data_IF_327534944683
#
_entry.id   IF_327534944683
#
_cell.length_a   1.000
_cell.length_b   1.000
_cell.length_c   1.000
_cell.angle_alpha   90.00
_cell.angle_beta   90.00
_cell.angle_gamma   90.00
#
_symmetry.space_group_name_H-M   'P 1'
#
loop_
_entity.id
_entity.type
_entity.pdbx_description
1 polymer ?
#
# COMPACT_ATOMS: atom_id res chain seq x y z
N UNK A 1 45.79 22.06 -39.45
CA UNK A 1 45.31 22.37 -38.59
C UNK A 1 44.08 23.16 -37.73
N UNK A 2 44.02 21.71 -36.88
CA UNK A 2 42.22 22.07 -36.64
C UNK A 2 42.48 22.15 -34.78
N UNK A 3 41.96 22.76 -34.11
CA UNK A 3 42.36 23.06 -32.59
C UNK A 3 41.04 21.97 -32.18
N UNK A 4 41.82 20.76 -30.91
CA UNK A 4 41.26 20.16 -30.35
C UNK A 4 40.06 21.13 -29.08
N UNK A 5 39.01 21.03 -29.19
CA UNK A 5 37.54 21.28 -27.74
C UNK A 5 38.04 20.24 -26.57
N UNK A 6 38.62 20.87 -26.14
CA UNK A 6 39.11 20.33 -24.61
C UNK A 6 37.33 19.84 -24.18
N UNK A 7 36.86 18.51 -23.48
CA UNK A 7 35.40 18.52 -23.23
C UNK A 7 35.68 18.95 -21.23
N UNK A 8 35.37 20.24 -20.70
CA UNK A 8 34.90 20.24 -19.54
C UNK A 8 34.22 19.26 -18.84
N UNK A 9 34.74 18.27 -17.93
CA UNK A 9 33.92 17.25 -17.21
C UNK A 9 33.07 18.73 -15.88
N UNK A 10 31.87 19.03 -16.03
CA UNK A 10 31.28 18.86 -14.57
C UNK A 10 31.24 18.38 -13.61
N UNK A 11 32.32 18.42 -12.92
CA UNK A 11 32.39 17.89 -11.44
C UNK A 11 30.99 18.66 -10.84
N UNK A 12 30.14 17.32 -10.21
CA UNK A 12 29.06 18.15 -9.63
C UNK A 12 29.70 18.03 -8.28
N UNK A 13 30.00 18.85 -7.56
CA UNK A 13 30.29 18.77 -6.21
C UNK A 13 29.29 18.84 -5.18
N UNK A 14 28.96 18.10 -4.51
CA UNK A 14 28.12 18.03 -3.10
C UNK A 14 28.04 19.40 -2.77
N UNK A 15 26.76 19.60 -2.21
CA UNK A 15 26.49 20.65 -1.80
C UNK A 15 25.82 20.12 -0.43
N UNK A 16 26.44 19.13 -0.07
CA UNK A 16 26.00 18.30 1.50
C UNK A 16 26.68 19.73 2.76
N UNK A 17 25.59 20.27 2.85
CA UNK A 17 25.48 21.24 4.50
C UNK A 17 25.37 20.44 5.52
N UNK A 18 26.20 19.93 5.82
CA UNK A 18 26.39 19.50 7.36
C UNK A 18 25.34 20.14 8.01
N UNK A 19 24.17 19.43 8.52
CA UNK A 19 23.29 19.23 9.76
C UNK A 19 24.14 18.54 10.84
N UNK A 20 23.73 19.78 11.84
CA UNK A 20 25.07 19.12 13.22
C UNK A 20 23.79 18.41 13.58
N UNK A 21 24.35 16.90 13.94
CA UNK A 21 24.20 15.70 14.61
C UNK A 21 23.44 16.33 15.94
N UNK A 22 21.92 16.26 16.44
CA UNK A 22 20.65 16.26 17.18
C UNK A 22 21.39 15.17 18.03
N UNK A 23 21.66 14.28 19.52
CA UNK A 23 22.20 13.47 19.85
C UNK A 23 20.52 13.15 20.07
N UNK A 24 20.37 11.86 19.43
CA UNK A 24 19.08 11.29 19.79
C UNK A 24 19.15 11.15 21.14
N UNK A 25 17.60 11.08 21.82
CA UNK A 25 17.63 10.68 23.17
C UNK A 25 17.17 8.87 22.77
N UNK A 26 17.89 7.65 23.44
CA UNK A 26 17.64 6.58 23.31
C UNK A 26 16.72 6.22 24.29
N UNK A 27 15.61 6.40 24.13
CA UNK A 27 14.32 5.67 24.66
C UNK A 27 12.51 5.77 24.01
N UNK A 28 12.78 5.01 22.86
CA UNK A 28 11.69 4.47 22.40
C UNK A 28 11.05 3.03 22.45
N UNK A 29 11.27 2.77 23.46
CA UNK A 29 10.27 1.10 23.38
C UNK A 29 9.38 2.05 24.27
N UNK A 30 8.24 2.26 23.50
CA UNK A 30 6.78 2.78 24.39
C UNK A 30 5.93 1.46 23.76
N UNK A 31 5.65 1.21 25.55
CA UNK A 31 5.15 -0.04 25.33
C UNK A 31 3.37 0.82 25.47
N UNK A 32 3.25 -0.36 24.14
CA UNK A 32 1.60 -0.21 23.38
C UNK A 32 1.22 -1.58 23.79
N UNK A 33 0.75 -0.40 25.29
CA UNK A 33 -0.56 -1.08 26.27
C UNK A 33 -1.86 -1.01 25.63
N UNK A 34 -2.00 -2.48 25.06
CA UNK A 34 -3.19 -2.58 24.55
C UNK A 34 -4.32 -2.72 25.33
N UNK A 35 -5.35 -1.61 25.54
CA UNK A 35 -6.60 -1.61 26.21
C UNK A 35 -7.61 -2.79 25.83
N UNK A 36 -7.52 -3.87 25.48
CA UNK A 36 -8.58 -4.80 25.17
C UNK A 36 -9.74 -4.44 26.00
N UNK A 37 -10.98 -4.34 25.20
CA UNK A 37 -12.22 -4.29 26.07
C UNK A 37 -13.28 -5.28 25.17
N UNK A 38 -13.43 -6.24 25.51
CA UNK A 38 -14.45 -7.53 25.18
C UNK A 38 -15.45 -6.83 25.10
N UNK A 39 -16.19 -7.10 23.63
CA UNK A 39 -17.58 -7.21 23.20
C UNK A 39 -17.97 -8.05 21.79
N UNK A 40 -18.83 -9.25 22.21
CA UNK A 40 -19.02 -10.03 21.35
C UNK A 40 -20.07 -9.58 19.81
N UNK A 41 -19.57 -10.52 18.98
CA UNK A 41 -21.05 -10.88 17.76
C UNK A 41 -20.96 -9.97 16.81
N UNK A 42 -20.83 -10.87 15.50
CA UNK A 42 -21.51 -10.27 14.09
C UNK A 42 -20.30 -9.86 12.94
N UNK A 43 -19.82 -10.65 12.16
CA UNK A 43 -19.10 -10.48 10.92
C UNK A 43 -19.77 -9.82 9.62
N UNK A 44 -19.19 -8.96 8.74
CA UNK A 44 -18.71 -9.23 7.48
C UNK A 44 -17.65 -8.68 6.92
N UNK A 45 -16.76 -8.88 6.28
CA UNK A 45 -15.86 -8.19 5.54
C UNK A 45 -15.88 -6.89 5.23
N UNK A 46 -14.99 -5.99 5.54
CA UNK A 46 -14.63 -4.75 5.29
C UNK A 46 -13.06 -4.70 5.17
N UNK A 47 -13.09 -4.48 3.88
CA UNK A 47 -11.97 -4.13 2.85
C UNK A 47 -10.67 -2.68 3.93
N UNK A 48 -9.99 -2.75 4.54
CA UNK A 48 -9.23 -2.64 5.34
C UNK A 48 -8.98 -0.85 4.95
N UNK A 49 -9.08 0.17 5.75
CA UNK A 49 -8.81 1.61 5.82
C UNK A 49 -7.59 1.87 5.43
N UNK A 50 -6.68 1.67 5.79
CA UNK A 50 -5.08 1.98 5.71
C UNK A 50 -4.64 0.61 4.46
N UNK A 51 -4.79 0.21 3.56
CA UNK A 51 -4.37 -0.31 2.71
C UNK A 51 -3.77 0.99 1.81
N UNK A 52 -2.12 0.63 2.10
CA UNK A 52 -1.57 1.42 0.99
C UNK A 52 -0.57 0.39 -0.44
N UNK A 53 -1.31 -0.80 -0.37
CA UNK A 53 -0.99 -1.80 -1.63
C UNK A 53 -2.29 -1.78 -2.08
N UNK A 54 -2.62 -1.95 -3.32
CA UNK A 54 -4.22 -2.22 -3.72
C UNK A 54 -5.01 -3.19 -3.24
N UNK A 55 -6.06 -2.75 -3.07
CA UNK A 55 -7.30 -3.45 -2.48
C UNK A 55 -6.84 -4.43 -3.01
N UNK A 56 -6.75 -5.54 -1.95
CA UNK A 56 -6.34 -7.17 -2.12
C UNK A 56 -8.17 -7.38 -1.91
N UNK A 57 -8.51 -8.43 -2.93
CA UNK A 57 -10.09 -8.88 -2.92
C UNK A 57 -9.77 -10.18 -1.17
N UNK A 58 -10.73 -10.05 -0.20
CA UNK A 58 -10.57 -10.77 0.67
C UNK A 58 -11.41 -11.94 -0.04
N UNK A 59 -10.82 -13.15 -0.38
CA UNK A 59 -11.36 -13.99 -0.23
C UNK A 59 -12.34 -15.11 1.06
N UNK A 60 -13.90 -14.66 0.27
CA UNK A 60 -14.63 -15.20 1.64
C UNK A 60 -14.44 -16.62 2.02
N UNK A 61 -13.81 -16.80 3.22
CA UNK A 61 -13.55 -18.44 3.69
C UNK A 61 -14.95 -18.82 4.16
N UNK A 62 -15.83 -19.26 3.68
CA UNK A 62 -16.73 -20.18 4.47
C UNK A 62 -16.24 -21.03 4.98
N UNK A 63 -16.72 -20.97 6.41
CA UNK A 63 -16.07 -21.85 7.68
C UNK A 63 -16.86 -23.23 7.89
N UNK A 64 -16.21 -24.09 6.62
CA UNK A 64 -16.63 -25.46 6.68
C UNK A 64 -15.41 -26.05 6.54
N UNK A 65 -14.89 -27.23 6.80
CA UNK A 65 -13.64 -27.61 7.08
C UNK A 65 -13.57 -28.17 5.78
N UNK A 66 -13.71 -27.80 4.55
CA UNK A 66 -13.29 -28.56 3.29
C UNK A 66 -12.34 -26.73 2.84
N UNK A 67 -11.14 -27.11 1.97
CA UNK A 67 -10.45 -26.31 1.36
C UNK A 67 -10.88 -25.74 0.45
N UNK A 68 -12.21 -24.90 0.65
CA UNK A 68 -12.61 -23.86 -0.54
C UNK A 68 -11.59 -23.22 -2.05
N UNK A 69 -11.81 -23.79 -2.97
CA UNK A 69 -11.09 -23.19 -4.07
C UNK A 69 -11.66 -21.54 -4.54
N UNK A 70 -11.56 -20.93 -4.41
CA UNK A 70 -11.53 -19.68 -5.53
C UNK A 70 -10.36 -18.89 -6.20
N UNK A 71 -11.41 -18.19 -7.05
CA UNK A 71 -10.21 -17.00 -7.86
C UNK A 71 -11.15 -15.68 -7.74
N UNK A 72 -10.36 -14.63 -7.45
CA UNK A 72 -10.29 -13.74 -7.12
C UNK A 72 -10.30 -12.42 -8.41
N UNK A 73 -10.51 -11.68 -9.17
CA UNK A 73 -10.06 -10.89 -9.91
C UNK A 73 -10.45 -9.45 -9.95
N UNK A 74 -9.67 -8.42 -10.42
CA UNK A 74 -10.18 -6.77 -10.14
C UNK A 74 -9.57 -6.25 -10.88
N UNK A 75 -10.25 -4.90 -11.08
CA UNK A 75 -9.55 -4.21 -11.88
C UNK A 75 -10.07 -2.21 -11.78
N UNK A 76 -9.11 -1.76 -11.33
CA UNK A 76 -9.34 -0.26 -10.78
C UNK A 76 -8.82 0.31 -11.68
N UNK A 77 -9.76 1.79 -11.97
CA UNK A 77 -9.24 2.70 -12.91
C UNK A 77 -9.37 4.10 -10.92
N UNK A 78 -7.87 4.38 -11.50
CA UNK A 78 -7.51 5.53 -10.20
C UNK A 78 -7.24 7.03 -11.12
N UNK A 79 -7.35 7.86 -10.37
CA UNK A 79 -6.67 9.51 -10.74
C UNK A 79 -5.39 9.70 -10.61
N UNK A 80 -5.03 8.37 -9.84
CA UNK A 80 -3.75 8.38 -9.41
C UNK A 80 -2.85 7.48 -8.57
N UNK A 81 -2.26 6.81 -8.79
CA UNK A 81 -1.87 5.53 -8.14
C UNK A 81 -0.70 6.18 -6.71
N UNK A 82 -1.50 6.25 -5.46
CA UNK A 82 -0.34 6.64 -4.42
C UNK A 82 -0.15 5.11 -3.96
N UNK A 83 1.17 5.01 -3.43
CA UNK A 83 1.25 4.16 -2.32
C UNK A 83 2.37 4.81 -1.02
N UNK A 84 1.90 4.81 -0.15
CA UNK A 84 2.39 5.01 1.63
C UNK A 84 2.43 7.08 1.16
N UNK A 85 1.45 7.55 0.93
CA UNK A 85 1.29 9.17 0.38
C UNK A 85 2.14 9.61 -0.98
N UNK A 86 2.99 8.72 -1.26
CA UNK A 86 3.45 9.23 -2.72
C UNK A 86 2.94 8.53 -3.87
N UNK A 87 3.12 9.21 -5.14
CA UNK A 87 2.79 9.04 -5.97
C UNK A 87 3.96 8.14 -6.96
N UNK A 88 3.07 6.77 -7.66
CA UNK A 88 3.99 5.77 -8.51
C UNK A 88 3.68 6.39 -9.86
N UNK A 89 2.38 7.04 -9.58
CA UNK A 89 2.05 7.38 -11.18
C UNK A 89 2.01 8.53 -12.14
N UNK A 90 3.40 9.37 -11.06
CA UNK A 90 3.37 10.84 -11.83
C UNK A 90 2.58 11.82 -11.91
N UNK A 91 1.50 11.53 -10.62
CA UNK A 91 0.02 12.41 -10.55
C UNK A 91 -0.68 11.88 -11.54
N UNK A 92 -0.36 11.26 -12.67
CA UNK A 92 -1.38 10.70 -13.89
C UNK A 92 -2.53 9.57 -13.29
N UNK A 93 -3.56 9.56 -14.47
CA UNK A 93 -3.97 8.16 -14.25
C UNK A 93 -3.63 6.93 -14.02
N UNK A 94 -3.80 6.13 -13.52
CA UNK A 94 -3.48 4.82 -13.66
C UNK A 94 -4.56 3.63 -13.92
N UNK A 95 -4.25 2.38 -14.19
CA UNK A 95 -5.06 1.15 -14.40
C UNK A 95 -4.18 -0.04 -13.76
N UNK A 96 -5.17 -0.26 -12.89
CA UNK A 96 -4.73 -1.53 -11.87
C UNK A 96 -5.53 -3.07 -11.86
N UNK A 97 -5.00 -3.87 -12.07
CA UNK A 97 -5.69 -5.21 -11.60
C UNK A 97 -4.96 -6.34 -11.09
N UNK A 98 -5.80 -7.38 -11.11
CA UNK A 98 -4.99 -8.27 -10.16
C UNK A 98 -6.04 -9.71 -10.05
N UNK A 99 -5.54 -10.77 -9.91
CA UNK A 99 -5.97 -12.11 -10.16
C UNK A 99 -5.24 -12.69 -8.87
N UNK A 100 -6.55 -13.83 -8.19
CA UNK A 100 -5.42 -14.20 -6.69
C UNK A 100 -6.66 -15.58 -6.98
N UNK A 101 -5.82 -16.70 -7.10
CA UNK A 101 -5.89 -18.01 -6.79
C UNK A 101 -6.28 -18.05 -5.16
N UNK A 102 -7.03 -19.02 -3.99
CA UNK A 102 -7.12 -18.84 -3.30
C UNK A 102 -7.34 -20.39 -2.89
N UNK A 103 -6.90 -21.08 -1.79
CA UNK A 103 -7.28 -22.36 -1.12
C UNK A 103 -7.58 -22.87 0.10
N UNK A 104 -8.74 -22.45 0.97
CA UNK A 104 -9.22 -22.13 2.16
C UNK A 104 -8.15 -20.94 2.47
N UNK A 105 -7.45 -20.77 3.82
CA UNK A 105 -6.69 -19.18 4.13
C UNK A 105 -5.66 -19.32 2.95
N UNK A 106 -5.00 -20.50 2.34
CA UNK A 106 -4.06 -19.82 1.73
C UNK A 106 -4.13 -18.95 0.44
N UNK A 107 -3.52 -18.24 -0.21
CA UNK A 107 -3.70 -17.51 -1.48
C UNK A 107 -2.20 -17.27 -2.48
N UNK A 108 -1.85 -16.70 -3.46
CA UNK A 108 -1.40 -16.23 -4.50
C UNK A 108 -2.13 -15.42 -4.75
N UNK A 109 -1.44 -13.83 -4.49
CA UNK A 109 -1.63 -13.22 -5.70
C UNK A 109 -1.21 -12.17 -7.07
N UNK A 110 -1.15 -12.13 -7.79
CA UNK A 110 -0.60 -11.08 -9.04
C UNK A 110 -1.39 -10.11 -9.19
N UNK A 111 -1.00 -8.95 -8.81
CA UNK A 111 -1.15 -7.08 -8.97
C UNK A 111 -0.32 -6.50 -10.23
N UNK A 112 -0.63 -5.77 -10.69
CA UNK A 112 -0.03 -4.91 -12.11
C UNK A 112 -0.78 -3.54 -12.17
N UNK A 113 0.28 -2.39 -12.08
CA UNK A 113 -0.52 -1.42 -12.98
C UNK A 113 0.30 -0.36 -13.36
N UNK A 114 0.09 0.31 -14.41
CA UNK A 114 1.81 1.55 -14.65
C UNK A 114 1.81 2.17 -13.91
N UNK A 115 3.08 2.61 -13.93
CA UNK A 115 4.27 3.64 -12.86
C UNK A 115 4.53 4.47 -13.88
N UNK A 116 5.00 5.78 -13.15
CA UNK A 116 5.69 6.67 -13.82
C UNK A 116 6.85 7.46 -12.28
N UNK A 117 7.79 7.24 -12.52
CA UNK A 117 8.75 7.78 -11.44
C UNK A 117 9.71 9.07 -12.14
N UNK A 118 9.07 9.81 -12.76
CA UNK A 118 9.45 10.69 -13.84
C UNK A 118 10.62 10.51 -14.94
N UNK A 119 11.49 11.13 -15.64
CA UNK A 119 12.30 11.35 -16.97
C UNK A 119 13.13 10.05 -17.06
N UNK A 120 11.97 8.92 -18.23
CA UNK A 120 12.36 7.67 -18.46
C UNK A 120 12.17 6.85 -18.00
N UNK A 121 11.47 7.10 -16.83
CA UNK A 121 11.24 5.81 -15.56
C UNK A 121 9.72 5.41 -15.72
N UNK A 122 9.37 5.26 -16.87
CA UNK A 122 7.74 5.22 -17.04
C UNK A 122 7.45 3.74 -17.72
N UNK A 123 6.74 2.80 -17.00
CA UNK A 123 6.55 1.68 -17.19
C UNK A 123 5.64 0.69 -16.54
N UNK A 124 5.24 -0.48 -16.17
CA UNK A 124 4.66 -1.00 -15.35
C UNK A 124 5.37 -1.76 -13.68
N UNK A 125 4.69 -1.30 -12.69
CA UNK A 125 4.78 -2.78 -11.67
C UNK A 125 3.78 -3.62 -11.27
N UNK A 126 4.21 -5.00 -11.24
CA UNK A 126 4.17 -6.37 -11.49
C UNK A 126 4.29 -7.14 -10.05
N UNK A 127 3.41 -7.11 -9.06
CA UNK A 127 3.47 -7.63 -7.95
C UNK A 127 2.92 -9.44 -7.97
N UNK A 128 4.16 -10.14 -7.30
CA UNK A 128 4.06 -11.36 -6.59
C UNK A 128 3.89 -11.52 -5.05
N UNK A 129 2.67 -11.88 -4.93
CA UNK A 129 2.62 -12.10 -3.04
C UNK A 129 1.92 -13.44 -3.13
N UNK A 130 2.35 -14.05 -1.71
CA UNK A 130 1.45 -15.10 -1.33
C UNK A 130 1.54 -15.04 0.05
N UNK A 131 0.58 -15.79 0.30
CA UNK A 131 0.30 -15.31 2.18
C UNK A 131 -0.81 -16.62 2.65
N UNK A 132 -0.81 -16.40 4.08
CA UNK A 132 -2.21 -17.17 4.25
C UNK A 132 -3.42 -15.84 5.33
N UNK A 133 -4.04 -16.34 5.25
CA UNK A 133 -5.33 -15.55 6.03
C UNK A 133 -6.28 -16.16 7.38
N UNK A 134 -5.41 -16.28 8.16
CA UNK A 134 -6.31 -16.83 9.33
C UNK A 134 -7.07 -15.97 10.01
N UNK A 135 -8.40 -16.62 10.46
CA UNK A 135 -9.44 -15.94 11.09
C UNK A 135 -9.74 -16.17 12.47
N UNK A 136 -9.66 -15.48 13.47
CA UNK A 136 -10.04 -15.83 14.71
C UNK A 136 -11.30 -14.90 15.76
N UNK A 137 -12.58 -14.92 15.36
CA UNK A 137 -13.41 -14.45 15.50
C UNK A 137 -13.53 -13.13 14.64
N UNK A 138 -13.77 -11.77 15.47
CA UNK A 138 -13.39 -10.77 14.55
C UNK A 138 -12.31 -10.36 14.22
N UNK A 139 -10.88 -10.87 14.84
CA UNK A 139 -10.13 -10.61 14.04
C UNK A 139 -9.30 -11.57 13.13
N UNK A 140 -8.97 -11.01 11.87
CA UNK A 140 -8.19 -11.53 11.11
C UNK A 140 -7.08 -10.62 10.44
N UNK A 141 -6.54 -11.60 10.15
CA UNK A 141 -4.94 -11.68 10.19
C UNK A 141 -4.47 -12.19 8.64
N UNK A 142 -3.47 -11.38 7.95
CA UNK A 142 -2.83 -11.63 6.37
C UNK A 142 -1.33 -11.54 6.44
N UNK A 143 -0.65 -13.04 6.25
CA UNK A 143 0.71 -13.06 6.68
C UNK A 143 1.26 -13.64 5.72
N UNK A 144 2.03 -12.60 4.95
CA UNK A 144 2.45 -12.87 3.67
C UNK A 144 4.00 -12.53 3.25
N UNK A 145 4.41 -12.57 2.15
CA UNK A 145 5.62 -11.67 1.36
C UNK A 145 4.78 -11.19 0.10
N UNK A 146 5.56 -10.50 -0.20
CA UNK A 146 5.14 -9.53 -1.75
C UNK A 146 6.87 -9.58 -2.31
N UNK A 147 6.55 -9.76 -3.70
CA UNK A 147 7.61 -9.11 -4.62
C UNK A 147 6.80 -8.20 -5.90
N UNK A 148 8.07 -7.05 -5.54
CA UNK A 148 7.61 -5.93 -6.89
C UNK A 148 8.40 -5.83 -7.65
N UNK A 149 7.97 -6.46 -9.24
CA UNK A 149 8.94 -6.25 -10.17
C UNK A 149 8.46 -5.06 -11.02
N UNK A 150 9.66 -4.05 -11.93
CA UNK A 150 9.19 -3.12 -12.35
C UNK A 150 9.92 -3.63 -14.00
N UNK A 151 8.47 -3.09 -14.96
CA UNK A 151 9.31 -3.35 -16.19
C UNK A 151 9.22 -2.74 -17.06
N UNK A 152 9.88 -1.91 -17.92
CA UNK A 152 11.65 -2.41 -17.97
C UNK A 152 12.55 -2.39 -16.36
N UNK A 153 13.37 -2.86 -16.34
CA UNK A 153 14.07 -2.68 -15.20
C UNK A 153 14.89 -1.67 -14.57
N UNK A 154 14.51 -1.02 -15.77
CA UNK A 154 15.22 0.24 -15.68
C UNK A 154 14.13 1.09 -15.07
N UNK A 155 13.09 1.27 -14.80
CA UNK A 155 12.23 2.02 -14.14
C UNK A 155 12.69 2.11 -12.31
N UNK A 156 12.83 1.08 -12.08
CA UNK A 156 12.79 0.43 -10.40
C UNK A 156 13.43 -0.13 -10.37
N UNK A 157 14.37 -0.22 -9.00
CA UNK A 157 15.29 -2.09 -8.35
C UNK A 157 13.91 -3.21 -7.91
N UNK A 158 14.06 -4.48 -8.53
CA UNK A 158 12.91 -5.12 -7.79
C UNK A 158 13.35 -5.27 -6.60
N UNK A 159 12.67 -5.35 -5.69
CA UNK A 159 12.55 -5.79 -4.51
C UNK A 159 11.54 -6.46 -3.32
N UNK A 160 11.49 -7.18 -2.16
CA UNK A 160 10.47 -7.71 -1.63
C UNK A 160 10.43 -7.59 -0.47
N UNK A 161 9.05 -7.54 0.39
CA UNK A 161 8.23 -7.43 1.71
C UNK A 161 8.08 -8.28 2.24
N UNK A 162 8.31 -8.71 3.18
CA UNK A 162 7.28 -9.50 4.43
C UNK A 162 6.46 -8.52 4.85
N UNK A 163 5.15 -9.12 5.56
CA UNK A 163 4.23 -8.55 6.05
C UNK A 163 2.83 -9.03 6.20
N UNK A 164 2.54 -8.34 7.97
CA UNK A 164 1.44 -8.81 8.47
C UNK A 164 0.60 -7.42 8.45
N UNK A 165 -0.31 -7.88 8.38
CA UNK A 165 -1.71 -7.52 8.09
C UNK A 165 -2.60 -7.63 9.28
N UNK A 166 -3.29 -6.71 10.07
CA UNK A 166 -4.54 -7.55 11.23
C UNK A 166 -5.69 -6.51 11.47
N UNK A 167 -6.91 -6.62 10.90
CA UNK A 167 -8.37 -6.46 11.25
C UNK A 167 -9.18 -6.72 11.99
N UNK A 168 -9.34 -5.69 12.75
CA UNK A 168 -10.38 -6.27 14.14
C UNK A 168 -11.87 -5.33 14.07
N UNK A 169 -12.86 -6.24 13.86
CA UNK A 169 -14.20 -5.83 13.33
C UNK A 169 -14.88 -5.66 15.16
N UNK A 170 -15.16 -4.40 15.23
CA UNK A 170 -15.81 -4.10 16.30
C UNK A 170 -17.50 -4.03 16.09
N UNK A 171 -18.02 -4.89 16.59
CA UNK A 171 -19.50 -5.42 16.41
C UNK A 171 -19.83 -4.76 15.74
N UNK A 172 -19.73 -4.66 14.00
CA UNK A 172 -20.29 -4.17 13.17
C UNK A 172 -19.93 -2.74 12.96
N UNK A 173 -19.78 -1.77 14.11
CA UNK A 173 -19.34 -0.68 14.34
C UNK A 173 -18.54 0.08 13.07
N UNK A 174 -16.92 -0.23 13.39
CA UNK A 174 -16.01 -0.22 12.88
C UNK A 174 -15.17 -1.13 13.03
N UNK A 175 -14.39 -1.18 11.53
CA UNK A 175 -12.88 -2.08 12.15
C UNK A 175 -11.51 -0.96 12.60
N UNK A 176 -10.98 -1.65 13.21
CA UNK A 176 -9.57 -1.10 13.34
C UNK A 176 -8.35 -1.99 12.82
N UNK A 177 -7.46 -1.34 11.55
CA UNK A 177 -6.80 -1.92 10.92
C UNK A 177 -5.24 -1.61 11.38
N UNK A 178 -4.13 -2.51 11.22
CA UNK A 178 -2.92 -2.47 11.82
C UNK A 178 -2.20 -3.11 10.73
N UNK A 179 -0.86 -2.65 10.38
CA UNK A 179 -0.13 -3.08 8.75
C UNK A 179 1.47 -2.80 8.70
N UNK A 180 2.17 -3.64 9.32
CA UNK A 180 3.74 -3.75 9.09
C UNK A 180 3.81 -4.61 8.05
N UNK A 181 4.94 -4.23 6.99
CA UNK A 181 6.11 -3.80 5.85
C UNK A 181 7.17 -3.87 6.10
N UNK A 182 8.12 -4.71 6.15
CA UNK A 182 8.99 -5.18 6.23
C UNK A 182 10.13 -5.69 4.91
N UNK A 183 11.06 -4.68 3.97
CA UNK A 183 12.03 -5.26 3.24
C UNK A 183 13.19 -4.74 3.74
N UNK A 184 13.62 -6.26 3.91
CA UNK A 184 15.23 -6.71 4.12
C UNK A 184 16.70 -5.99 3.31
N UNK A 185 15.73 -6.17 2.25
CA UNK A 185 17.14 -5.04 1.01
C UNK A 185 16.18 -4.26 0.29
N UNK A 186 15.64 -2.92 0.55
CA UNK A 186 15.32 -1.91 -0.23
C UNK A 186 15.76 -1.29 -1.33
N UNK A 187 14.97 -1.71 -2.61
CA UNK A 187 15.57 -1.32 -3.73
C UNK A 187 16.60 -1.13 -4.01
N UNK A 188 17.19 -2.87 -3.35
CA UNK A 188 18.67 -3.38 -3.82
C UNK A 188 19.66 -2.53 -3.32
N UNK A 189 19.27 -1.60 -2.43
CA UNK A 189 20.60 -0.98 -1.63
C UNK A 189 21.18 -1.03 -0.36
N UNK A 190 21.17 -2.35 -0.05
CA UNK A 190 21.85 -3.49 0.90
C UNK A 190 21.40 -2.91 2.20
N UNK A 191 20.26 -1.37 2.60
CA UNK A 191 19.36 -1.46 3.65
C UNK A 191 17.98 -1.53 3.51
N UNK A 192 17.46 -1.85 5.36
CA UNK A 192 16.30 -2.39 5.44
C UNK A 192 15.26 -1.08 5.18
N UNK A 193 13.67 -1.06 5.34
CA UNK A 193 12.87 -0.18 4.98
C UNK A 193 11.94 -1.20 5.92
N UNK A 194 11.38 -0.50 6.96
CA UNK A 194 10.17 -0.71 7.82
C UNK A 194 9.10 0.47 7.58
N UNK A 195 7.61 0.05 6.72
CA UNK A 195 6.28 0.76 6.94
C UNK A 195 5.51 0.12 8.36
N UNK A 196 4.99 0.68 8.99
CA UNK A 196 3.97 0.61 10.36
C UNK A 196 2.38 1.56 9.98
N UNK A 197 1.75 1.20 9.63
CA UNK A 197 0.02 2.14 9.54
C UNK A 197 -0.83 1.70 10.45
N UNK A 198 -1.84 2.43 10.80
CA UNK A 198 -2.82 1.87 11.17
C UNK A 198 -3.82 2.70 11.01
N UNK A 199 -5.22 2.24 11.24
CA UNK A 199 -6.39 3.27 10.81
C UNK A 199 -7.80 2.73 11.14
N UNK A 200 -8.42 3.36 10.96
CA UNK A 200 -10.30 2.84 11.16
C UNK A 200 -10.96 3.50 9.95
N UNK A 201 -12.02 1.93 9.84
CA UNK A 201 -13.51 2.20 9.09
C UNK A 201 -14.23 2.07 9.59
N UNK A 202 -15.57 3.06 9.26
CA UNK A 202 -16.50 3.10 9.62
C UNK A 202 -17.71 2.76 8.41
N UNK A 203 -18.55 1.55 8.55
CA UNK A 203 -19.31 1.30 7.62
C UNK A 203 -20.20 2.58 7.96
N UNK A 204 -21.15 3.15 6.73
CA UNK A 204 -22.64 3.86 6.90
C UNK A 204 -23.38 3.21 6.26
N UNK A 205 -25.06 3.54 6.46
CA UNK A 205 -26.16 3.55 5.71
C UNK A 205 -25.74 3.34 4.30
N UNK A 206 -26.74 2.97 3.37
CA UNK A 206 -26.56 2.68 1.55
C UNK A 206 -25.12 2.63 1.30
N UNK A 207 -24.74 1.39 1.92
CA UNK A 207 -23.44 0.80 1.24
C UNK A 207 -22.08 2.08 1.69
N UNK A 208 -22.07 3.14 2.35
CA UNK A 208 -21.40 4.05 2.18
C UNK A 208 -20.36 3.44 3.39
N UNK A 209 -19.07 4.05 2.99
CA UNK A 209 -18.45 3.87 4.32
C UNK A 209 -16.93 5.29 4.25
N UNK A 210 -16.63 5.27 5.45
CA UNK A 210 -15.52 6.80 5.51
C UNK A 210 -14.62 5.94 6.23
N UNK A 211 -13.21 6.42 6.31
CA UNK A 211 -12.38 5.67 6.43
C UNK A 211 -11.03 7.02 7.45
N UNK A 212 -10.10 6.43 7.73
CA UNK A 212 -8.91 7.30 7.59
C UNK A 212 -7.96 6.52 8.72
N UNK A 213 -6.43 6.60 8.19
CA UNK A 213 -5.10 6.20 8.98
C UNK A 213 -4.20 6.86 8.21
N UNK A 214 -2.95 6.38 9.35
CA UNK A 214 -1.95 6.66 9.24
C UNK A 214 -0.85 6.01 8.93
N UNK A 215 0.09 6.31 8.32
CA UNK A 215 1.60 5.28 8.55
C UNK A 215 3.16 6.01 8.26
N UNK A 216 3.64 5.48 8.68
CA UNK A 216 5.33 5.74 8.68
C UNK A 216 6.10 4.92 8.14
N UNK A 217 7.07 5.29 7.20
CA UNK A 217 8.08 4.68 6.46
C UNK A 217 9.50 4.82 7.33
N UNK A 218 10.08 4.09 8.19
CA UNK A 218 11.58 3.60 8.82
C UNK A 218 12.53 3.54 7.51
N UNK A 219 13.54 3.76 7.41
CA UNK A 219 14.96 3.59 6.80
C UNK A 219 15.87 3.33 7.89
N UNK A 220 16.35 2.21 7.34
CA UNK A 220 17.93 2.05 8.05
C UNK A 220 19.47 3.05 7.27
N UNK A 221 19.07 3.55 6.33
CA UNK A 221 20.09 4.37 5.63
C UNK A 221 19.65 5.83 6.29
N UNK A 222 20.61 6.67 6.94
CA UNK A 222 20.30 7.57 7.98
C UNK A 222 20.32 9.07 6.90
N UNK A 223 20.44 8.63 5.85
CA UNK A 223 20.34 9.60 4.98
C UNK A 223 19.05 9.72 4.08
N UNK A 224 18.44 8.73 3.95
CA UNK A 224 17.19 8.33 3.18
C UNK A 224 16.04 8.88 4.66
N UNK A 225 14.72 9.80 3.55
CA UNK A 225 14.08 10.57 3.93
C UNK A 225 12.83 9.69 4.84
N UNK A 226 13.12 9.71 5.78
CA UNK A 226 11.83 8.84 6.75
C UNK A 226 10.54 9.83 6.30
N UNK A 227 9.20 9.57 6.19
CA UNK A 227 8.45 10.07 6.32
C UNK A 227 6.46 9.47 6.97
N UNK A 228 5.98 10.54 7.69
CA UNK A 228 4.63 10.66 7.96
C UNK A 228 3.78 10.86 6.80
N UNK A 229 2.57 9.46 6.51
CA UNK A 229 1.59 9.78 5.65
C UNK A 229 0.36 10.14 6.13
N UNK A 230 -0.79 10.37 5.73
CA UNK A 230 -2.15 10.20 6.48
C UNK A 230 -3.19 10.50 4.98
N UNK A 231 -4.07 9.36 5.28
CA UNK A 231 -5.04 9.52 4.43
C UNK A 231 -6.51 9.56 5.18
N UNK A 232 -7.51 10.09 4.67
CA UNK A 232 -9.01 10.04 4.80
C UNK A 232 -10.18 9.93 3.22
N UNK A 233 -10.99 8.98 3.84
CA UNK A 233 -11.91 8.84 2.03
C UNK A 233 -13.06 8.25 2.79
N UNK A 234 -14.10 8.21 1.66
CA UNK A 234 -15.25 7.76 1.68
C UNK A 234 -15.45 7.08 0.25
N UNK A 235 -15.98 5.99 0.37
CA UNK A 235 -16.38 4.65 -0.41
C UNK A 235 -17.77 4.44 -0.05
N UNK A 236 -18.70 4.56 -1.58
CA UNK A 236 -19.75 4.03 -1.71
C UNK A 236 -19.64 2.74 -2.95
N UNK A 237 -20.22 1.38 -2.44
CA UNK A 237 -20.40 -0.06 -2.87
C UNK A 237 -21.65 0.09 -3.54
N UNK A 238 -21.51 -0.35 -4.90
CA UNK A 238 -22.77 -1.14 -5.51
C UNK A 238 -22.32 -2.27 -6.28
N UNK A 239 -23.06 -3.50 -5.87
CA UNK A 239 -22.57 -4.43 -6.58
C UNK A 239 -21.10 -4.97 -6.49
N UNK A 240 -20.70 -5.47 -7.44
CA UNK A 240 -19.27 -5.38 -7.68
C UNK A 240 -18.15 -4.21 -8.25
N UNK A 241 -18.87 -3.10 -7.91
CA UNK A 241 -18.30 -1.91 -8.49
C UNK A 241 -18.42 -1.18 -6.88
N UNK A 242 -17.12 -0.48 -7.00
CA UNK A 242 -16.50 0.45 -5.91
C UNK A 242 -16.19 1.87 -5.99
N UNK A 243 -16.98 2.67 -5.59
CA UNK A 243 -16.45 4.43 -5.86
C UNK A 243 -15.95 4.81 -4.75
N UNK A 244 -14.85 5.41 -4.76
CA UNK A 244 -13.96 5.79 -3.37
C UNK A 244 -13.26 7.27 -3.76
N UNK A 245 -13.40 8.64 -3.01
CA UNK A 245 -12.71 9.55 -3.14
C UNK A 245 -12.32 9.81 -2.00
N UNK A 246 -10.47 9.81 -2.30
CA UNK A 246 -9.52 9.70 -1.24
C UNK A 246 -8.27 11.02 -0.98
N UNK A 247 -8.65 11.11 0.44
CA UNK A 247 -7.39 13.00 0.60
C UNK A 247 -5.76 11.59 0.72
N UNK A 248 -4.87 12.41 0.35
CA UNK A 248 -3.49 11.51 0.62
C UNK A 248 -2.59 12.88 1.27
N UNK A 249 -1.81 12.61 1.99
CA UNK A 249 -1.10 13.42 2.36
C UNK A 249 0.15 13.25 3.28
N UNK A 250 1.08 13.92 3.10
CA UNK A 250 2.84 13.49 3.75
C UNK A 250 3.11 14.83 4.68
N UNK A 251 4.18 14.21 5.37
CA UNK A 251 4.96 15.56 5.80
C UNK A 251 6.50 15.84 5.55
N UNK A 252 6.36 14.96 4.27
CA UNK A 252 7.91 15.42 3.23
C UNK A 252 7.52 17.23 2.29
N UNK A 253 8.79 17.94 2.13
CA UNK A 253 8.74 19.17 1.97
C UNK A 253 9.02 18.82 0.10
N UNK A 254 8.39 19.88 -0.37
CA UNK A 254 8.87 19.32 -2.05
C UNK A 254 10.28 19.16 -2.61
N UNK A 255 11.59 19.51 -2.22
CA UNK A 255 12.45 18.77 -1.95
C UNK A 255 12.78 17.19 -1.67
N UNK A 256 12.57 17.12 -0.47
CA UNK A 256 12.27 15.97 -0.17
C UNK A 256 11.20 14.75 -0.80
N UNK A 257 10.26 15.34 -1.62
CA UNK A 257 9.15 14.77 -2.35
C UNK A 257 9.97 14.12 -3.65
N UNK A 258 10.88 15.03 -4.10
CA UNK A 258 11.45 15.19 -5.10
C UNK A 258 12.34 14.29 -5.30
N UNK A 259 12.98 14.14 -4.26
CA UNK A 259 13.97 12.97 -4.31
C UNK A 259 13.49 11.93 -3.97
N UNK A 260 11.92 11.00 -3.45
CA UNK A 260 11.44 10.10 -3.02
C UNK A 260 10.63 9.85 -4.03
N UNK A 261 10.00 10.49 -5.19
CA UNK A 261 9.10 10.28 -5.94
C UNK A 261 9.32 10.47 -7.25
N UNK A 262 10.43 11.24 -7.54
CA UNK A 262 10.72 11.91 -8.75
C UNK A 262 9.84 13.64 -9.24
N UNK A 263 8.88 13.67 -8.42
CA UNK A 263 8.35 14.91 -8.78
C UNK A 263 8.38 16.16 -7.28
N UNK A 264 8.44 17.27 -7.30
CA UNK A 264 8.09 18.00 -6.29
C UNK A 264 7.05 18.03 -5.94
N UNK A 265 6.11 17.77 -6.54
CA UNK A 265 4.59 17.54 -5.97
C UNK A 265 3.83 15.95 -5.71
N UNK A 266 4.79 15.27 -5.75
CA UNK A 266 4.59 13.81 -6.08
C UNK A 266 4.14 13.23 -4.62
N UNK A 267 4.08 13.86 -3.18
CA UNK A 267 3.74 13.05 -2.17
C UNK A 267 2.58 14.67 -1.08
N UNK A 268 2.66 16.05 -1.99
CA UNK A 268 1.96 16.97 -1.33
C UNK A 268 0.29 16.32 -0.99
N UNK A 269 -0.79 16.82 -0.70
CA UNK A 269 -1.71 17.01 -0.48
C UNK A 269 -2.86 17.41 -1.72
N UNK A 270 -3.60 15.80 -1.92
CA UNK A 270 -4.46 15.67 -3.13
C UNK A 270 -5.57 14.74 -2.52
N UNK A 271 -6.37 14.49 -4.04
CA UNK A 271 -7.74 13.90 -3.45
C UNK A 271 -7.47 12.93 -4.46
N UNK A 272 -7.80 11.67 -4.40
CA UNK A 272 -7.44 10.70 -5.71
C UNK A 272 -8.99 10.34 -5.72
N UNK A 273 -9.40 10.10 -6.94
CA UNK A 273 -10.93 9.25 -7.20
C UNK A 273 -10.67 7.53 -7.69
N UNK A 274 -11.05 6.84 -7.60
CA UNK A 274 -11.08 5.37 -7.75
C UNK A 274 -12.83 4.97 -7.94
N UNK A 275 -12.39 3.73 -8.81
CA UNK A 275 -13.69 2.82 -9.77
C UNK A 275 -12.80 1.70 -9.60
N UNK A 276 -13.62 0.90 -8.74
CA UNK A 276 -13.05 -0.80 -8.96
C UNK A 276 -13.96 -1.76 -8.91
N UNK A 277 -13.54 -2.88 -10.06
CA UNK A 277 -15.16 -4.02 -10.11
C UNK A 277 -13.86 -5.08 -9.63
N UNK A 278 -14.62 -5.69 -8.85
CA UNK A 278 -14.46 -6.74 -8.15
C UNK A 278 -15.46 -7.87 -8.26
N UNK A 279 -14.72 -8.99 -8.55
CA UNK A 279 -15.22 -10.15 -8.48
C UNK A 279 -14.77 -11.76 -8.04
N UNK A 280 -15.43 -13.10 -8.00
CA UNK A 280 -14.65 -14.15 -7.64
C UNK A 280 -15.55 -15.34 -8.50
N UNK A 281 -14.50 -16.27 -8.69
CA UNK A 281 -15.60 -17.37 -9.53
C UNK A 281 -16.90 -18.12 -8.65
N UNK A 282 -16.62 -18.10 -6.75
CA UNK A 282 -17.61 -18.62 -6.07
C UNK A 282 -18.66 -17.48 -6.85
N UNK A 283 -18.51 -16.18 -6.54
CA UNK A 283 -19.95 -14.82 -6.85
C UNK A 283 -20.31 -15.54 -7.98
N UNK A 284 -19.63 -15.66 -9.54
CA UNK A 284 -19.95 -15.54 -10.62
C UNK A 284 -21.26 -17.38 -10.84
N UNK A 285 -20.65 -18.04 -10.13
CA UNK A 285 -21.36 -19.61 -10.19
C UNK A 285 -22.70 -18.81 -9.67
N UNK A 286 -22.98 -18.05 -8.40
CA UNK A 286 -23.98 -17.83 -7.89
C UNK A 286 -25.10 -17.02 -8.97
N UNK A 287 -24.61 -16.27 -9.47
CA UNK A 287 -25.34 -15.42 -9.92
C UNK A 287 -25.99 -16.45 -11.33
N UNK A 288 -25.56 -17.84 -11.44
CA UNK A 288 -25.96 -18.47 -12.78
C UNK A 288 -27.34 -19.82 -12.46
N UNK A 289 -27.81 -19.50 -10.95
CA UNK A 289 -28.40 -20.51 -10.25
C UNK A 289 -29.81 -19.64 -9.89
#
# INVERSE_FOLDING_TARGET
>A
MTPLIKGSSVEIRSIFRKRRAVSRPAYFLATVSLLFLICTDGARAIESAVEMIPSEPQATTTSSGDLDFDISIGVTATTNYISRGITNSGNDPAIQGYIEPSLGPLYINFWSSNVDFGEGFSGAEIDAAFGVRPEFGPLKLDLGYVHYFYAPESVSPDYGELYIKADYEVEKLFTVAGRVFFAPDFNQSGDTATFVAGGVKVPLPHDFSIYGGLGYQFFEDPDAYEQLSWTAGLSYSWKSLTFDARYWDTDLSDDECLVRSGFEDGCGSRVVFSVSFDTSLSALKSLGK
#
